data_IF_892373144279
#
_entry.id   IF_892373144279
#
_cell.length_a   1.000
_cell.length_b   1.000
_cell.length_c   1.000
_cell.angle_alpha   90.00
_cell.angle_beta   90.00
_cell.angle_gamma   90.00
#
_symmetry.space_group_name_H-M   'P 1'
#
loop_
_entity.id
_entity.type
_entity.pdbx_description
1 polymer ?
#
# COMPACT_ATOMS: atom_id res chain seq x y z
N UNK A 1 -35.25 -8.84 -5.21
CA UNK A 1 -34.27 -8.52 -6.29
C UNK A 1 -33.37 -7.71 -4.99
N UNK A 2 -32.60 -8.91 -4.33
CA UNK A 2 -31.20 -8.63 -3.84
C UNK A 2 -30.52 -7.59 -4.53
N UNK A 3 -30.34 -6.91 -4.41
CA UNK A 3 -29.04 -6.00 -4.70
C UNK A 3 -27.80 -6.42 -4.24
N UNK A 4 -27.44 -7.43 -4.46
CA UNK A 4 -26.01 -8.07 -4.03
C UNK A 4 -24.89 -6.76 -4.48
N UNK A 5 -24.63 -5.84 -3.35
CA UNK A 5 -23.60 -4.94 -2.56
C UNK A 5 -22.70 -5.43 -3.56
N UNK A 6 -21.63 -5.20 -4.50
CA UNK A 6 -20.86 -5.88 -5.46
C UNK A 6 -19.70 -4.73 -5.12
N UNK A 7 -19.55 -4.57 -3.79
CA UNK A 7 -17.90 -3.67 -3.71
C UNK A 7 -17.14 -4.35 -3.84
N UNK A 8 -15.89 -4.08 -4.49
CA UNK A 8 -14.65 -4.66 -4.76
C UNK A 8 -13.73 -4.43 -3.80
N UNK A 9 -13.12 -5.92 -3.41
CA UNK A 9 -12.54 -6.14 -2.23
C UNK A 9 -11.51 -5.32 -1.68
N UNK A 10 -11.52 -4.18 -2.85
CA UNK A 10 -10.42 -3.26 -1.83
C UNK A 10 -10.71 -1.71 -1.37
N UNK A 11 -12.29 -1.77 -1.42
CA UNK A 11 -13.40 -0.37 -0.59
C UNK A 11 -13.97 -1.14 0.00
N UNK A 12 -13.63 -2.56 0.66
CA UNK A 12 -14.86 -3.26 1.27
C UNK A 12 -14.31 -2.56 3.15
N UNK A 13 -13.57 -2.22 3.25
CA UNK A 13 -13.37 -1.78 4.76
C UNK A 13 -13.81 -0.05 4.43
N UNK A 14 -13.24 0.50 3.89
CA UNK A 14 -14.01 2.08 3.18
C UNK A 14 -15.75 2.16 3.95
N UNK A 15 -16.34 1.55 2.61
CA UNK A 15 -17.72 1.33 2.30
C UNK A 15 -18.19 0.67 3.83
N UNK A 16 -17.64 -0.49 4.58
CA UNK A 16 -17.84 -0.40 5.59
C UNK A 16 -18.28 0.70 6.86
N UNK A 17 -17.18 1.34 6.70
CA UNK A 17 -17.24 2.37 8.04
C UNK A 17 -18.12 3.86 7.32
N UNK A 18 -18.18 3.89 6.21
CA UNK A 18 -19.28 4.97 5.85
C UNK A 18 -20.83 4.56 6.10
N UNK A 19 -20.81 2.94 6.15
CA UNK A 19 -22.11 2.44 6.66
C UNK A 19 -21.80 2.88 8.16
N UNK A 20 -21.38 2.77 8.69
CA UNK A 20 -20.95 2.75 9.66
C UNK A 20 -21.38 4.08 10.53
N UNK A 21 -20.56 5.36 9.76
CA UNK A 21 -21.07 6.62 9.95
C UNK A 21 -22.59 7.18 10.07
N UNK A 22 -22.70 6.62 8.58
CA UNK A 22 -24.52 6.96 8.40
C UNK A 22 -25.19 6.67 9.41
N UNK A 23 -24.75 5.63 9.90
CA UNK A 23 -25.57 4.42 11.32
C UNK A 23 -25.52 5.42 12.99
N UNK A 24 -24.48 6.35 12.61
CA UNK A 24 -23.85 6.38 14.27
C UNK A 24 -24.87 6.80 14.91
N UNK A 25 -25.12 6.34 16.21
CA UNK A 25 -26.49 7.28 17.42
C UNK A 25 -25.58 8.69 18.17
N UNK A 26 -24.91 9.02 17.90
CA UNK A 26 -24.51 9.41 18.81
C UNK A 26 -23.15 10.69 18.57
N UNK A 27 -22.93 12.18 18.20
CA UNK A 27 -22.27 12.75 17.52
C UNK A 27 -20.45 12.19 17.87
N UNK A 28 -20.54 11.48 18.96
CA UNK A 28 -19.14 11.07 19.55
C UNK A 28 -18.76 9.82 18.69
N UNK A 29 -19.29 8.84 18.88
CA UNK A 29 -19.29 8.05 17.73
C UNK A 29 -19.30 8.04 16.15
N UNK A 30 -19.96 9.04 15.67
CA UNK A 30 -19.80 9.45 14.33
C UNK A 30 -18.55 9.91 14.30
N UNK A 31 -17.66 10.99 15.05
CA UNK A 31 -16.45 11.52 15.35
C UNK A 31 -15.25 10.10 14.99
N UNK A 32 -15.56 9.65 16.09
CA UNK A 32 -14.25 8.34 16.03
C UNK A 32 -14.47 7.70 14.87
N UNK A 33 -15.70 7.33 14.33
CA UNK A 33 -15.56 6.65 13.20
C UNK A 33 -15.18 7.71 11.85
N UNK A 34 -15.50 8.88 12.13
CA UNK A 34 -15.05 9.67 10.90
C UNK A 34 -13.15 9.70 10.92
N UNK A 35 -12.61 9.96 12.14
CA UNK A 35 -11.04 9.43 12.32
C UNK A 35 -10.97 8.53 11.61
N UNK A 36 -11.34 7.15 11.97
CA UNK A 36 -11.01 5.68 11.85
C UNK A 36 -10.58 5.95 9.74
N UNK A 37 -11.49 6.31 9.54
CA UNK A 37 -12.07 6.22 7.68
C UNK A 37 -10.99 7.06 7.32
N UNK A 38 -10.79 8.39 7.78
CA UNK A 38 -9.20 9.36 7.63
C UNK A 38 -8.12 8.43 7.49
N UNK A 39 -7.86 7.61 8.88
CA UNK A 39 -6.56 7.24 8.90
C UNK A 39 -6.57 5.59 8.22
N UNK A 40 -7.48 5.00 8.16
CA UNK A 40 -7.22 4.39 6.78
C UNK A 40 -7.28 4.55 5.41
N UNK A 41 -7.68 5.57 4.75
CA UNK A 41 -7.62 6.62 3.62
C UNK A 41 -6.12 7.01 3.80
N UNK A 42 -5.64 7.85 4.84
CA UNK A 42 -4.30 7.67 4.57
C UNK A 42 -3.76 6.86 4.70
N UNK A 43 -3.68 6.07 5.50
CA UNK A 43 -2.95 4.81 5.41
C UNK A 43 -2.71 4.11 3.74
N UNK A 44 -3.55 4.04 2.95
CA UNK A 44 -3.82 3.84 1.79
C UNK A 44 -3.22 4.22 0.67
N UNK A 45 -2.99 6.07 1.29
CA UNK A 45 -2.26 6.68 -0.07
C UNK A 45 -1.08 6.90 0.48
N UNK A 46 -0.58 6.86 1.56
CA UNK A 46 0.85 6.66 2.31
C UNK A 46 1.66 5.35 1.14
N UNK A 47 0.38 3.88 1.65
CA UNK A 47 0.92 2.78 0.92
C UNK A 47 1.41 2.85 -0.80
N UNK A 48 0.11 3.70 -1.52
CA UNK A 48 0.28 3.84 -2.86
C UNK A 48 1.72 4.60 -2.98
N UNK A 49 1.69 5.52 -2.71
CA UNK A 49 2.80 6.50 -2.83
C UNK A 49 3.95 5.96 -2.64
N UNK A 50 4.01 5.18 -1.72
CA UNK A 50 5.74 4.75 -1.47
C UNK A 50 5.83 3.31 -2.14
N UNK A 51 4.97 3.37 -2.42
CA UNK A 51 5.53 1.87 -3.90
C UNK A 51 5.68 2.44 -5.26
N UNK A 52 4.97 3.20 -5.52
CA UNK A 52 5.26 3.91 -6.60
C UNK A 52 6.51 5.55 -7.01
N UNK A 53 7.11 6.02 -5.15
CA UNK A 53 8.17 6.49 -5.52
C UNK A 53 9.53 5.28 -5.26
N UNK A 54 9.19 3.68 -5.14
CA UNK A 54 10.20 2.98 -5.02
C UNK A 54 10.32 2.74 -6.67
N UNK A 55 9.03 2.64 -7.57
CA UNK A 55 9.51 2.15 -8.63
C UNK A 55 10.09 3.33 -9.45
N UNK A 56 9.50 5.18 -9.16
CA UNK A 56 10.27 5.85 -9.86
C UNK A 56 12.07 6.00 -9.78
N UNK A 57 12.62 5.50 -8.13
CA UNK A 57 13.77 6.01 -7.69
C UNK A 57 14.43 4.20 -8.45
N UNK A 58 13.54 3.55 -8.39
CA UNK A 58 14.41 2.02 -8.68
C UNK A 58 14.83 2.04 -10.54
N UNK A 59 13.83 2.58 -11.78
CA UNK A 59 13.88 3.01 -13.32
C UNK A 59 15.45 3.87 -13.65
N UNK A 60 15.87 3.60 -14.65
CA UNK A 60 16.94 3.92 -15.15
C UNK A 60 16.42 5.59 -15.72
N UNK A 61 14.57 5.61 -16.12
CA UNK A 61 14.34 7.02 -17.07
C UNK A 61 12.72 6.53 -16.48
N UNK A 62 12.11 8.04 -16.73
CA UNK A 62 10.88 8.00 -16.34
C UNK A 62 9.89 7.14 -17.53
N UNK A 63 10.08 6.84 -18.57
CA UNK A 63 9.53 6.10 -19.11
C UNK A 63 9.83 4.52 -19.13
N UNK A 64 10.85 3.83 -18.39
CA UNK A 64 10.91 2.63 -17.86
C UNK A 64 9.81 2.52 -16.43
N UNK A 65 10.15 3.48 -15.77
CA UNK A 65 9.16 3.65 -14.40
C UNK A 65 7.63 3.19 -14.82
N UNK A 66 7.40 4.11 -16.02
CA UNK A 66 5.73 4.38 -16.28
C UNK A 66 5.78 2.92 -17.05
N UNK A 67 6.50 2.32 -17.85
CA UNK A 67 6.21 0.85 -17.77
C UNK A 67 5.98 -0.04 -16.97
N UNK A 68 6.58 0.09 -15.87
CA UNK A 68 6.23 -0.92 -14.38
C UNK A 68 5.22 -0.23 -13.86
N UNK A 69 4.90 1.39 -13.69
CA UNK A 69 3.62 1.57 -13.32
C UNK A 69 2.11 0.70 -13.96
N UNK A 70 2.35 0.69 -15.24
CA UNK A 70 1.00 0.16 -16.31
C UNK A 70 1.19 -1.17 -16.36
N UNK A 71 2.14 -2.07 -16.63
CA UNK A 71 2.41 -3.51 -16.40
C UNK A 71 1.77 -4.27 -15.65
N UNK A 72 1.27 -5.49 -16.18
CA UNK A 72 0.56 -7.06 -15.60
C UNK A 72 1.81 -7.73 -15.92
N UNK A 73 2.69 -7.95 -14.79
CA UNK A 73 3.57 -9.16 -14.68
C UNK A 73 3.09 -10.62 -14.12
N UNK A 74 3.70 -11.64 -14.69
CA UNK A 74 3.36 -13.25 -14.22
C UNK A 74 4.47 -13.60 -13.26
N UNK A 75 6.06 -12.56 -13.10
CA UNK A 75 6.65 -12.90 -12.76
C UNK A 75 6.38 -13.22 -11.08
N UNK A 76 5.72 -13.18 -10.45
CA UNK A 76 5.14 -13.20 -8.99
C UNK A 76 5.70 -14.42 -8.14
N UNK A 77 6.17 -14.83 -9.19
CA UNK A 77 6.76 -16.31 -8.63
C UNK A 77 8.78 -16.56 -8.37
N UNK A 78 9.47 -15.06 -8.59
CA UNK A 78 10.53 -15.65 -9.20
C UNK A 78 11.31 -15.32 -7.39
N UNK A 79 12.54 -15.94 -7.95
CA UNK A 79 13.82 -15.69 -6.00
C UNK A 79 13.70 -14.28 -6.02
N UNK A 80 14.03 -13.60 -7.23
CA UNK A 80 14.17 -11.95 -6.77
C UNK A 80 12.45 -11.49 -6.27
N UNK A 81 11.75 -11.63 -6.79
CA UNK A 81 10.05 -11.16 -6.41
C UNK A 81 9.76 -11.16 -4.47
N UNK A 82 10.48 -12.72 -4.26
CA UNK A 82 10.19 -12.66 -3.16
C UNK A 82 11.18 -12.28 -1.95
N UNK A 83 12.48 -11.94 -2.74
CA UNK A 83 13.51 -11.15 -1.47
C UNK A 83 12.85 -10.00 -1.73
N UNK A 84 12.78 -9.20 -2.56
CA UNK A 84 12.18 -7.52 -2.65
C UNK A 84 10.98 -7.25 -2.22
N UNK A 85 10.08 -8.19 -1.99
CA UNK A 85 8.58 -8.68 -1.26
C UNK A 85 9.07 -7.86 0.39
N UNK A 86 9.79 -9.20 0.86
CA UNK A 86 10.03 -9.51 1.79
C UNK A 86 11.01 -8.40 2.58
N UNK A 87 11.93 -7.73 2.03
CA UNK A 87 13.09 -6.26 2.03
C UNK A 87 11.44 -5.42 2.22
N UNK A 88 10.74 -4.97 1.42
CA UNK A 88 9.91 -4.11 1.42
C UNK A 88 8.92 -4.15 2.89
N UNK A 89 8.71 -5.35 3.14
CA UNK A 89 7.31 -5.47 4.31
C UNK A 89 8.46 -5.39 5.43
N UNK A 90 9.86 -5.89 5.84
CA UNK A 90 10.64 -5.72 6.71
C UNK A 90 11.00 -3.99 6.81
N UNK A 91 10.57 -3.23 5.77
CA UNK A 91 11.30 -1.81 5.95
C UNK A 91 10.42 -0.94 5.89
N UNK A 92 9.29 -1.36 5.39
CA UNK A 92 8.21 -0.23 4.68
C UNK A 92 6.59 -0.69 5.39
N UNK A 93 5.81 -1.52 4.95
CA UNK A 93 4.79 -2.02 5.57
C UNK A 93 4.71 -3.38 5.66
N UNK A 94 4.37 -3.75 6.65
CA UNK A 94 3.94 -5.36 7.39
C UNK A 94 2.53 -5.71 6.69
N UNK A 95 2.16 -5.73 5.85
CA UNK A 95 0.52 -6.27 5.23
C UNK A 95 0.05 -7.53 6.18
N UNK A 96 0.83 -8.40 7.19
CA UNK A 96 0.06 -9.16 7.88
C UNK A 96 -0.31 -8.41 9.42
N UNK A 97 -0.15 -7.14 9.25
CA UNK A 97 -0.73 -5.96 10.35
C UNK A 97 -2.18 -5.55 10.05
N UNK A 98 -3.41 -5.52 10.33
CA UNK A 98 -4.52 -5.11 9.87
C UNK A 98 -4.46 -3.46 9.05
N UNK A 99 -3.93 -2.85 9.52
CA UNK A 99 -3.38 -1.23 9.18
C UNK A 99 -3.01 -1.01 7.86
N UNK A 100 -2.13 -2.26 7.59
CA UNK A 100 -0.97 -2.18 6.25
C UNK A 100 -1.69 -2.83 5.04
N UNK A 101 -2.77 -3.68 5.70
CA UNK A 101 -3.05 -5.22 4.47
C UNK A 101 -3.27 -4.39 3.11
N UNK A 102 -3.30 -3.39 2.79
CA UNK A 102 -3.96 -2.49 1.70
C UNK A 102 -2.36 -2.61 0.83
N UNK A 103 -1.40 -2.80 1.40
CA UNK A 103 0.16 -2.95 0.52
C UNK A 103 0.06 -3.90 0.28
N UNK A 104 -0.65 -5.12 0.26
CA UNK A 104 -0.94 -6.59 -0.80
C UNK A 104 -0.87 -6.13 -2.18
N UNK A 105 -2.03 -5.08 -2.14
CA UNK A 105 -2.80 -4.82 -4.13
C UNK A 105 -1.60 -3.69 -4.75
N UNK A 106 -0.15 -3.69 -4.22
CA UNK A 106 0.61 -2.84 -4.68
C UNK A 106 1.55 -3.49 -5.09
N UNK A 107 2.08 -5.02 -4.56
CA UNK A 107 3.04 -5.98 -4.47
C UNK A 107 3.57 -6.24 -6.11
N UNK A 108 2.32 -6.50 -7.20
CA UNK A 108 2.62 -6.62 -8.41
C UNK A 108 3.44 -5.76 -9.43
N UNK A 109 3.42 -4.29 -8.73
CA UNK A 109 4.68 -3.50 -9.19
C UNK A 109 6.68 -4.04 -8.87
N UNK A 110 6.51 -4.80 -7.78
CA UNK A 110 7.75 -5.60 -7.83
C UNK A 110 8.14 -6.61 -8.21
N UNK A 111 6.97 -7.33 -9.28
CA UNK A 111 7.04 -8.76 -9.55
C UNK A 111 7.17 -7.50 -11.34
N UNK A 112 6.64 -6.42 -11.62
CA UNK A 112 6.91 -5.61 -12.68
C UNK A 112 8.39 -5.28 -12.77
N UNK A 113 8.70 -4.63 -11.58
CA UNK A 113 10.50 -4.31 -11.14
C UNK A 113 11.63 -5.17 -12.21
N UNK A 114 10.63 -6.66 -11.10
CA UNK A 114 11.41 -7.66 -11.21
C UNK A 114 11.40 -8.28 -13.34
N UNK A 115 10.49 -8.00 -13.47
CA UNK A 115 10.41 -8.54 -15.14
C UNK A 115 11.40 -7.57 -15.70
N UNK A 116 10.92 -6.26 -16.20
CA UNK A 116 11.56 -5.28 -16.22
C UNK A 116 13.82 -5.47 -15.94
N UNK A 117 13.83 -6.40 -15.48
CA UNK A 117 15.15 -6.74 -15.16
C UNK A 117 15.78 -5.56 -14.44
N UNK A 118 14.93 -5.21 -13.75
CA UNK A 118 15.83 -3.59 -12.70
C UNK A 118 16.90 -4.71 -11.75
N UNK A 119 18.38 -4.18 -11.47
CA UNK A 119 18.77 -4.61 -10.28
C UNK A 119 18.37 -4.85 -9.10
N UNK A 120 18.36 -6.14 -8.56
CA UNK A 120 17.35 -6.28 -7.41
C UNK A 120 18.27 -5.42 -5.69
N UNK A 121 19.36 -4.68 -5.73
CA UNK A 121 20.18 -3.79 -5.24
C UNK A 121 19.40 -2.53 -5.26
N UNK A 122 19.34 -1.88 -6.86
CA UNK A 122 18.61 -0.99 -6.60
C UNK A 122 17.31 -0.50 -6.31
N UNK A 123 16.86 -1.72 -6.17
CA UNK A 123 15.29 -1.85 -5.60
C UNK A 123 15.18 -1.87 -3.93
N UNK A 124 16.32 -2.38 -3.46
CA UNK A 124 16.83 -2.30 -2.08
C UNK A 124 17.06 -1.18 -2.08
N UNK A 125 17.77 -0.20 -2.27
CA UNK A 125 18.15 1.03 -2.00
C UNK A 125 17.19 1.98 -2.30
N UNK A 126 16.34 1.87 -3.32
CA UNK A 126 15.18 2.64 -3.65
C UNK A 126 14.03 2.44 -1.63
N UNK A 127 14.23 1.18 -1.74
CA UNK A 127 13.27 1.19 -0.32
C UNK A 127 13.81 1.35 0.69
N UNK A 128 14.97 1.44 1.30
CA UNK A 128 15.61 1.93 2.20
C UNK A 128 15.11 3.41 1.85
N UNK A 129 15.68 4.22 1.21
CA UNK A 129 15.61 5.71 1.16
C UNK A 129 13.67 6.30 1.07
N UNK A 130 12.86 5.43 0.52
CA UNK A 130 11.75 5.71 1.14
C UNK A 130 11.23 5.24 2.30
N UNK A 131 12.06 4.17 3.17
CA UNK A 131 11.46 4.01 4.22
C UNK A 131 12.06 4.79 5.38
N UNK A 132 12.96 5.59 5.05
CA UNK A 132 13.51 6.92 5.53
C UNK A 132 12.15 7.72 6.02
N UNK A 133 12.06 8.08 4.67
CA UNK A 133 10.34 9.17 4.28
C UNK A 133 9.67 8.89 5.68
N UNK A 134 9.10 7.69 5.68
CA UNK A 134 8.07 7.10 6.13
C UNK A 134 8.41 6.84 7.72
N UNK A 135 9.48 7.39 8.37
CA UNK A 135 9.38 7.03 9.57
C UNK A 135 9.37 8.46 10.31
N UNK A 136 9.39 9.25 9.47
CA UNK A 136 8.90 11.05 9.73
C UNK A 136 7.37 11.33 9.49
N UNK A 137 6.52 10.57 9.42
CA UNK A 137 5.43 11.17 9.83
C UNK A 137 4.95 10.18 11.32
N UNK A 138 4.79 10.93 12.00
CA UNK A 138 4.26 10.18 13.31
C UNK A 138 2.77 9.65 12.89
N UNK A 139 2.01 8.72 12.30
CA UNK A 139 1.34 8.61 12.58
C UNK A 139 0.93 7.72 13.49
N UNK A 140 0.59 8.49 14.81
CA UNK A 140 -0.09 7.96 16.24
C UNK A 140 0.83 7.32 16.98
N UNK A 141 1.80 7.45 17.65
CA UNK A 141 2.60 6.66 18.76
C UNK A 141 1.55 7.39 19.79
N UNK A 142 0.21 6.51 20.40
CA UNK A 142 -0.56 6.49 21.32
C UNK A 142 -1.13 4.88 21.49
N UNK A 143 -0.94 4.30 22.81
CA UNK A 143 -1.23 2.83 23.57
C UNK A 143 -0.60 1.75 24.13
N UNK A 144 0.07 2.49 24.70
CA UNK A 144 0.26 0.84 26.26
C UNK A 144 -0.17 2.21 27.61
#
# INVERSE_FOLDING_TARGET
MDIQDCVANKDVEVAILQKKIQSAKSPEEESRLKQELQDVMTTKEVIRDSVRHIVEKSADSPEQAERVLNSKSGDCMSRMYRDVVEYYKAKCFNWHEPKYQSAIHHMYLFANLCEEKIPVERIKSAIDEVSVGLKKDPVSSEGH
#
